data_IF_479351711675
#
_entry.id   IF_479351711675
#
_cell.length_a   1.000
_cell.length_b   1.000
_cell.length_c   1.000
_cell.angle_alpha   90.00
_cell.angle_beta   90.00
_cell.angle_gamma   90.00
#
_symmetry.space_group_name_H-M   'P 1'
#
loop_
_entity.id
_entity.type
_entity.pdbx_description
1 polymer ?
#
# COMPACT_ATOMS: atom_id res chain seq x y z
N UNK A 1 1.61 19.76 3.47
CA UNK A 1 1.60 18.66 4.50
C UNK A 1 0.68 17.24 4.60
N UNK A 2 -1.14 18.03 3.96
CA UNK A 2 -1.32 16.76 3.16
C UNK A 2 -1.28 16.44 2.03
N UNK A 3 -0.99 17.10 1.17
CA UNK A 3 -0.09 16.02 -0.16
C UNK A 3 1.13 15.21 0.21
N UNK A 4 2.18 15.22 1.57
CA UNK A 4 2.43 14.28 1.56
C UNK A 4 2.39 13.07 2.54
N UNK A 5 1.12 13.44 3.40
CA UNK A 5 -0.18 12.00 2.87
C UNK A 5 -0.33 11.45 2.24
N UNK A 6 -1.39 11.97 1.38
CA UNK A 6 -1.27 11.11 0.48
C UNK A 6 -0.67 10.86 -0.20
N UNK A 7 0.53 11.50 -0.93
CA UNK A 7 1.77 11.16 -1.52
C UNK A 7 1.82 9.71 -0.70
N UNK A 8 2.10 9.31 0.16
CA UNK A 8 2.70 8.41 1.54
C UNK A 8 1.62 7.76 1.28
N UNK A 9 0.40 7.66 1.70
CA UNK A 9 -0.85 6.44 1.10
C UNK A 9 -0.65 6.13 -0.07
N UNK A 10 -0.52 6.91 -1.02
CA UNK A 10 -0.35 6.23 -2.86
C UNK A 10 1.33 5.22 -2.65
N UNK A 11 2.30 5.23 -1.74
CA UNK A 11 3.60 4.81 -1.72
C UNK A 11 3.06 3.69 -0.91
N UNK A 12 2.26 3.86 -0.14
CA UNK A 12 1.78 2.18 0.62
C UNK A 12 1.02 1.42 -0.42
N UNK A 13 -0.02 1.62 -0.99
CA UNK A 13 -0.63 0.99 -2.08
C UNK A 13 0.25 0.52 -3.70
N UNK A 14 1.31 1.58 -3.68
CA UNK A 14 2.44 0.78 -4.35
C UNK A 14 3.27 -0.46 -3.81
N UNK A 15 3.54 -0.29 -2.41
CA UNK A 15 4.12 -1.24 -1.92
C UNK A 15 3.90 -2.44 -1.64
N UNK A 16 2.39 -2.61 -1.67
CA UNK A 16 1.29 -3.66 -1.24
C UNK A 16 1.45 -4.37 -2.95
N UNK A 17 1.12 -3.99 -3.99
CA UNK A 17 1.33 -4.49 -5.15
C UNK A 17 2.61 -5.10 -5.12
N UNK A 18 3.62 -4.34 -5.02
CA UNK A 18 4.93 -4.40 -5.64
C UNK A 18 5.53 -6.05 -4.88
N UNK A 19 5.37 -6.07 -3.39
CA UNK A 19 5.47 -7.11 -2.73
C UNK A 19 4.51 -8.10 -2.88
N UNK A 20 3.40 -8.21 -3.14
CA UNK A 20 2.37 -8.87 -3.33
C UNK A 20 2.60 -9.35 -4.90
N UNK A 21 3.41 -8.86 -5.75
CA UNK A 21 3.77 -9.56 -7.11
C UNK A 21 4.83 -10.44 -6.89
N UNK A 22 6.12 -10.30 -6.03
CA UNK A 22 6.94 -11.07 -5.36
C UNK A 22 6.45 -12.51 -5.06
N UNK A 23 5.30 -12.07 -4.03
CA UNK A 23 4.91 -12.92 -3.58
C UNK A 23 3.78 -14.08 -3.94
N UNK A 24 3.46 -13.89 -5.13
CA UNK A 24 2.78 -14.36 -6.29
C UNK A 24 3.47 -15.07 -6.98
N UNK A 25 4.50 -14.75 -7.71
CA UNK A 25 5.24 -15.05 -8.51
C UNK A 25 6.74 -16.19 -8.05
N UNK A 26 7.13 -15.93 -6.97
CA UNK A 26 8.35 -17.13 -6.21
C UNK A 26 8.25 -17.15 -4.97
N UNK A 27 7.63 -18.48 -5.60
CA UNK A 27 6.62 -18.97 -4.55
C UNK A 27 8.07 -19.61 -3.64
N UNK A 28 8.87 -20.44 -3.77
CA UNK A 28 10.45 -21.10 -3.12
C UNK A 28 11.32 -20.13 -2.24
N UNK A 29 10.98 -18.55 -3.29
CA UNK A 29 12.20 -17.75 -2.34
C UNK A 29 12.13 -17.46 -0.69
N UNK A 30 13.44 -17.45 -0.42
CA UNK A 30 13.91 -17.26 1.34
C UNK A 30 12.87 -16.24 1.32
N UNK A 31 13.06 -15.54 0.95
CA UNK A 31 12.43 -13.94 1.33
C UNK A 31 11.00 -13.57 1.16
N UNK A 32 10.26 -14.70 1.33
CA UNK A 32 8.61 -14.43 1.42
C UNK A 32 8.36 -14.50 2.53
N UNK A 33 9.06 -14.85 3.85
CA UNK A 33 8.34 -14.03 5.15
C UNK A 33 9.10 -12.50 5.11
N UNK A 34 10.08 -12.14 4.66
CA UNK A 34 10.11 -10.64 4.27
C UNK A 34 9.13 -9.98 4.23
N UNK A 35 8.63 -10.60 2.43
CA UNK A 35 7.91 -9.84 1.39
C UNK A 35 6.43 -9.78 2.20
N UNK A 36 6.16 -10.87 3.31
CA UNK A 36 4.87 -11.32 3.84
C UNK A 36 4.94 -9.58 4.85
N UNK A 37 5.91 -9.61 5.38
CA UNK A 37 5.77 -9.09 6.64
C UNK A 37 5.84 -7.71 6.16
N UNK A 38 6.65 -7.25 4.86
CA UNK A 38 6.19 -5.88 4.20
C UNK A 38 5.19 -5.45 3.50
N UNK A 39 4.31 -6.57 2.60
CA UNK A 39 3.13 -5.77 2.45
C UNK A 39 1.66 -5.96 3.53
N UNK A 40 2.19 -6.57 5.32
CA UNK A 40 1.22 -6.15 6.20
C UNK A 40 1.69 -5.25 7.11
N UNK A 41 3.11 -4.31 6.86
CA UNK A 41 3.15 -3.02 7.10
C UNK A 41 2.70 -1.78 6.26
N UNK A 42 2.77 -2.46 5.16
CA UNK A 42 2.19 -1.07 3.93
C UNK A 42 0.36 -1.32 4.51
N UNK A 43 0.12 -1.87 4.51
CA UNK A 43 -0.99 -2.63 4.67
C UNK A 43 -2.01 -1.38 5.79
N UNK A 44 -1.24 -1.87 7.05
CA UNK A 44 -1.21 -1.28 8.29
C UNK A 44 -0.87 -0.11 8.39
N UNK A 45 -0.03 0.68 7.70
CA UNK A 45 -0.29 1.93 7.28
C UNK A 45 -1.12 2.74 6.26
N UNK A 46 -1.41 2.11 5.60
CA UNK A 46 -2.27 2.46 4.42
C UNK A 46 -3.56 2.70 5.07
N UNK A 47 -4.15 1.91 5.99
CA UNK A 47 -5.37 2.01 6.99
C UNK A 47 -5.17 3.02 7.72
N UNK A 48 -4.19 3.47 8.71
CA UNK A 48 -3.93 4.71 9.60
C UNK A 48 -3.55 5.88 8.78
N UNK A 49 -3.37 6.09 7.68
CA UNK A 49 -3.49 7.37 6.22
C UNK A 49 -5.10 7.55 6.03
N UNK A 50 -5.52 6.57 5.69
CA UNK A 50 -6.66 6.42 4.75
C UNK A 50 -7.65 7.70 5.69
N UNK A 51 -8.16 7.45 7.04
CA UNK A 51 -9.14 8.48 7.99
C UNK A 51 -8.34 10.09 7.76
N UNK A 52 -7.07 9.95 7.90
CA UNK A 52 -7.16 11.76 7.91
C UNK A 52 -6.79 12.46 6.52
N UNK A 53 -7.17 11.61 5.20
CA UNK A 53 -7.03 11.79 4.26
C UNK A 53 -8.92 12.12 3.98
N UNK A 54 -9.68 11.26 4.13
CA UNK A 54 -11.18 11.11 4.54
C UNK A 54 -11.42 12.23 5.02
N UNK A 55 -10.80 12.22 6.66
CA UNK A 55 -11.26 14.14 7.39
C UNK A 55 -11.35 15.05 6.49
N UNK A 56 -10.28 15.41 5.20
CA UNK A 56 -9.90 16.16 4.59
C UNK A 56 -10.79 16.48 3.04
N UNK A 57 -11.73 15.66 3.13
CA UNK A 57 -12.41 15.61 1.51
C UNK A 57 -11.61 15.23 0.53
N UNK A 58 -10.99 14.02 0.68
CA UNK A 58 -10.17 13.81 -0.49
C UNK A 58 -10.27 11.73 -0.84
N UNK A 59 -11.01 12.15 -2.16
CA UNK A 59 -11.44 10.77 -2.70
C UNK A 59 -9.69 10.09 -2.87
N UNK A 60 -9.60 8.63 -2.54
CA UNK A 60 -8.76 8.04 -2.89
C UNK A 60 -8.60 6.90 -3.23
N UNK A 61 -10.10 6.70 -3.75
CA UNK A 61 -10.50 5.23 -4.22
C UNK A 61 -10.40 4.94 -5.73
N UNK A 62 -10.17 6.30 -6.83
CA UNK A 62 -10.07 6.01 -8.09
C UNK A 62 -8.96 5.31 -8.42
N UNK A 63 -7.73 6.56 -7.96
CA UNK A 63 -6.31 6.44 -7.99
C UNK A 63 -5.78 4.97 -7.20
N UNK A 64 -6.36 4.37 -6.05
CA UNK A 64 -6.45 2.81 -5.50
C UNK A 64 -6.78 2.20 -6.31
N UNK A 65 -7.80 2.14 -7.03
CA UNK A 65 -8.02 0.53 -8.11
C UNK A 65 -7.10 0.52 -9.28
N UNK A 66 -6.50 1.56 -9.46
CA UNK A 66 -6.08 1.83 -10.38
C UNK A 66 -4.67 1.52 -10.68
N UNK A 67 -3.96 1.59 -8.89
CA UNK A 67 -3.11 0.63 -8.53
C UNK A 67 -3.04 -0.69 -8.49
N UNK A 68 -3.89 -1.30 -8.27
CA UNK A 68 -4.27 -2.53 -7.77
C UNK A 68 -4.52 -3.59 -9.22
N UNK A 69 -4.94 -2.72 -9.84
CA UNK A 69 -4.66 -4.13 -11.62
C UNK A 69 -3.25 -3.86 -12.12
#
# INVERSE_FOLDING_TARGET
MLNNVLTAYYGEIYGIAFFSHYLNNYKQAEQRALWQTLVDVEKLTAEKLKPVLQAHGLEIENRHQEMME
#
